data_IF_969130278396
#
_entry.id   IF_969130278396
#
_cell.length_a   1.000
_cell.length_b   1.000
_cell.length_c   1.000
_cell.angle_alpha   90.00
_cell.angle_beta   90.00
_cell.angle_gamma   90.00
#
_symmetry.space_group_name_H-M   'P 1'
#
loop_
_entity.id
_entity.type
_entity.pdbx_description
1 polymer ?
#
# COMPACT_ATOMS: atom_id res chain seq x y z
N UNK A 1 -17.71 21.48 -13.38
CA UNK A 1 -17.33 20.58 -12.23
C UNK A 1 -16.21 19.90 -13.69
N UNK A 2 -14.33 20.44 -12.63
CA UNK A 2 -13.72 19.49 -13.34
C UNK A 2 -14.13 17.93 -12.34
N UNK A 3 -13.86 17.26 -13.73
CA UNK A 3 -13.99 15.72 -12.51
C UNK A 3 -12.28 15.13 -12.34
N UNK A 4 -12.24 15.37 -10.80
CA UNK A 4 -11.29 14.83 -10.60
C UNK A 4 -11.07 13.43 -10.51
N UNK A 5 -10.24 12.49 -11.64
CA UNK A 5 -10.13 11.54 -11.94
C UNK A 5 -8.86 10.91 -10.95
N UNK A 6 -9.37 9.84 -9.70
CA UNK A 6 -9.48 9.30 -8.57
C UNK A 6 -9.61 7.84 -8.28
N UNK A 7 -8.61 6.98 -8.79
CA UNK A 7 -8.21 5.78 -8.06
C UNK A 7 -9.20 5.44 -7.03
N UNK A 8 -10.01 3.54 -7.33
CA UNK A 8 -10.69 3.46 -6.26
C UNK A 8 -9.92 3.20 -4.64
N UNK A 9 -8.79 3.05 -4.79
CA UNK A 9 -7.83 2.84 -3.90
C UNK A 9 -6.24 3.77 -4.46
N UNK A 10 -5.77 3.58 -2.93
CA UNK A 10 -4.13 4.42 -3.05
C UNK A 10 -3.45 3.79 -3.90
N UNK A 11 -2.88 4.07 -4.82
CA UNK A 11 -1.79 3.69 -5.53
C UNK A 11 -0.44 4.53 -5.56
N UNK A 12 0.42 3.86 -5.40
CA UNK A 12 2.21 4.24 -5.20
C UNK A 12 2.20 4.47 -6.87
N UNK A 13 3.47 5.08 -6.77
CA UNK A 13 4.71 5.09 -8.50
C UNK A 13 4.37 3.70 -9.00
N UNK A 14 5.46 2.84 -8.05
CA UNK A 14 5.48 1.83 -8.66
C UNK A 14 4.59 0.36 -8.06
N UNK A 15 3.26 0.84 -8.59
CA UNK A 15 2.26 -0.37 -7.87
C UNK A 15 2.94 -1.93 -7.48
N UNK A 16 3.22 -2.18 -8.53
CA UNK A 16 3.30 -3.96 -8.93
C UNK A 16 4.39 -4.01 -8.22
N UNK A 17 5.61 -3.31 -7.63
CA UNK A 17 6.81 -3.32 -6.54
C UNK A 17 6.69 -3.59 -5.69
N UNK A 18 6.02 -2.19 -5.27
CA UNK A 18 6.03 -1.81 -3.82
C UNK A 18 4.59 -0.82 -3.72
N UNK A 19 3.70 -1.75 -3.62
CA UNK A 19 2.15 -1.33 -3.45
C UNK A 19 1.98 -0.82 -1.95
N UNK A 20 0.72 0.06 -1.77
CA UNK A 20 0.52 0.59 -0.19
C UNK A 20 -0.36 -0.77 0.26
N UNK A 21 0.30 -2.10 1.29
CA UNK A 21 -0.42 -2.80 1.86
C UNK A 21 -0.78 -2.24 3.09
N UNK A 22 -1.82 -2.08 3.71
CA UNK A 22 -2.64 -2.21 4.35
C UNK A 22 -2.97 -3.13 5.73
N UNK A 23 -3.28 -2.94 7.34
CA UNK A 23 -3.97 -4.13 7.90
C UNK A 23 -5.27 -4.23 8.07
N UNK A 24 -5.54 -4.91 8.26
CA UNK A 24 -7.19 -4.82 8.32
C UNK A 24 -7.33 -4.82 9.97
N UNK A 25 -8.52 -4.07 10.29
CA UNK A 25 -8.54 -4.02 11.95
C UNK A 25 -8.53 -5.37 12.81
N UNK A 26 -8.55 -6.08 11.99
CA UNK A 26 -8.40 -8.04 12.63
C UNK A 26 -6.80 -8.07 13.09
N UNK A 27 -5.85 -7.68 12.04
CA UNK A 27 -4.48 -7.77 11.94
C UNK A 27 -3.95 -6.78 13.09
N UNK A 28 -2.44 -7.43 13.29
CA UNK A 28 -1.78 -6.33 14.10
C UNK A 28 -0.74 -5.97 13.07
N UNK A 29 -0.76 -5.93 11.81
CA UNK A 29 0.01 -5.15 10.81
C UNK A 29 0.46 -4.09 11.03
N UNK A 30 1.78 -3.44 10.37
CA UNK A 30 2.59 -2.32 10.96
C UNK A 30 1.97 -0.64 10.41
N UNK A 31 1.08 -1.57 9.33
CA UNK A 31 0.96 -0.23 7.87
C UNK A 31 -0.47 -0.03 7.88
N UNK A 32 -1.00 1.06 8.45
CA UNK A 32 -2.38 1.13 8.40
C UNK A 32 -3.29 2.17 7.06
N UNK A 33 -3.86 2.33 7.17
CA UNK A 33 -4.67 3.76 6.39
C UNK A 33 -4.43 4.71 6.91
N UNK A 34 -4.29 5.49 7.93
CA UNK A 34 -4.17 6.24 8.38
C UNK A 34 -2.70 7.15 8.07
N UNK A 35 -1.68 5.76 7.71
CA UNK A 35 -0.36 6.25 7.18
C UNK A 35 0.03 6.01 6.02
N UNK A 36 -1.03 6.90 5.05
CA UNK A 36 -1.59 6.86 3.56
C UNK A 36 -0.87 8.66 3.45
N UNK A 37 0.62 8.67 2.61
CA UNK A 37 1.09 10.09 2.57
C UNK A 37 0.10 10.95 2.51
N UNK A 38 0.00 12.33 2.94
CA UNK A 38 -0.66 13.26 2.24
C UNK A 38 -0.18 13.53 0.82
N UNK A 39 -1.02 14.21 0.25
CA UNK A 39 -0.92 14.51 -1.46
C UNK A 39 -0.20 15.98 -1.10
N UNK A 40 0.71 15.35 -2.02
CA UNK A 40 1.83 17.22 -2.33
C UNK A 40 1.10 17.65 -3.59
N UNK A 41 1.58 19.34 -3.51
CA UNK A 41 1.29 19.91 -4.79
C UNK A 41 2.14 19.69 -5.49
N UNK A 42 1.70 20.33 -6.91
CA UNK A 42 2.49 20.31 -8.46
C UNK A 42 3.54 18.61 -8.27
N UNK A 43 3.63 17.79 -8.88
CA UNK A 43 4.08 16.75 -9.35
C UNK A 43 4.91 16.40 -7.49
N UNK A 44 4.20 16.62 -6.58
CA UNK A 44 4.41 16.15 -5.68
C UNK A 44 5.85 16.47 -4.37
N UNK A 45 6.69 17.59 -5.04
CA UNK A 45 7.45 18.10 -4.36
C UNK A 45 6.75 19.67 -3.61
N UNK A 46 6.10 19.96 -3.98
CA UNK A 46 5.06 20.98 -3.24
C UNK A 46 4.87 20.82 -1.74
N UNK A 47 4.12 21.91 -1.15
CA UNK A 47 3.77 21.31 0.53
C UNK A 47 2.58 20.24 0.13
N UNK A 48 2.25 20.16 1.77
CA UNK A 48 1.19 18.84 1.79
C UNK A 48 -0.15 19.95 1.38
N UNK A 49 -0.85 18.95 0.58
CA UNK A 49 -1.87 19.79 0.39
C UNK A 49 -2.78 19.23 1.92
N UNK A 50 -3.51 20.37 2.68
CA UNK A 50 -4.12 20.49 3.70
C UNK A 50 -5.74 21.08 4.09
N UNK A 51 -6.32 21.13 2.56
CA UNK A 51 -7.58 21.61 2.25
C UNK A 51 -8.45 20.19 1.78
N UNK A 52 -9.75 20.18 2.45
CA UNK A 52 -10.18 19.46 2.09
C UNK A 52 -11.75 19.21 1.15
N UNK A 53 -12.50 18.71 0.93
CA UNK A 53 -13.37 18.55 -0.06
C UNK A 53 -14.52 19.90 -0.15
N UNK A 54 -14.52 20.54 1.14
CA UNK A 54 -15.48 21.53 0.87
C UNK A 54 -14.82 23.06 0.22
N UNK A 55 -13.19 22.74 0.50
CA UNK A 55 -12.64 23.89 -0.43
C UNK A 55 -12.61 23.85 -2.00
N UNK A 56 -12.75 22.86 -2.08
CA UNK A 56 -12.53 22.28 -3.59
C UNK A 56 -13.43 22.93 -4.40
N UNK A 57 -14.98 23.35 -3.49
CA UNK A 57 -16.50 23.71 -4.30
C UNK A 57 -16.24 25.35 -4.26
N UNK A 58 -15.16 25.76 -3.79
CA UNK A 58 -14.71 27.46 -3.62
C UNK A 58 -13.84 28.05 -4.98
N UNK A 59 -14.59 27.40 -5.79
CA UNK A 59 -13.75 28.26 -7.51
C UNK A 59 -12.28 29.03 -7.70
N UNK A 60 -11.56 28.23 -6.92
CA UNK A 60 -9.99 28.87 -7.35
C UNK A 60 -9.20 27.54 -7.72
N UNK A 61 -8.60 28.18 -9.17
CA UNK A 61 -7.62 26.95 -9.90
C UNK A 61 -6.48 26.44 -9.22
N UNK A 62 -6.35 26.89 -7.57
CA UNK A 62 -5.31 27.21 -6.80
C UNK A 62 -5.55 25.94 -5.56
N UNK A 63 -6.83 25.76 -5.33
CA UNK A 63 -6.82 24.90 -4.18
C UNK A 63 -6.42 23.71 -4.48
N UNK A 64 -5.42 22.87 -3.69
CA UNK A 64 -5.17 21.80 -3.13
C UNK A 64 -5.34 21.15 -2.49
N UNK A 65 -6.60 19.93 -2.45
CA UNK A 65 -7.38 19.21 -1.70
C UNK A 65 -6.28 17.75 -1.59
N UNK A 66 -6.72 17.54 -0.19
CA UNK A 66 -5.95 16.32 -0.06
C UNK A 66 -6.80 14.96 -0.24
N UNK A 67 -7.03 14.53 -1.04
CA UNK A 67 -7.38 13.63 -1.59
C UNK A 67 -7.49 12.14 -0.93
N UNK A 68 -5.94 11.92 -0.56
CA UNK A 68 -5.79 10.96 0.13
C UNK A 68 -6.31 10.62 1.65
N UNK A 69 -6.47 11.13 2.09
CA UNK A 69 -7.16 11.34 3.58
C UNK A 69 -8.54 10.70 3.67
N UNK A 70 -9.23 10.40 2.35
CA UNK A 70 -10.30 9.79 2.01
C UNK A 70 -9.66 7.97 2.42
N UNK A 71 -9.07 7.37 1.86
CA UNK A 71 -8.57 6.45 1.74
C UNK A 71 -8.44 5.68 3.43
N UNK A 72 -9.21 5.46 3.72
CA UNK A 72 -9.45 4.89 5.32
C UNK A 72 -9.87 3.79 5.20
N UNK A 73 -10.59 2.77 4.34
CA UNK A 73 -11.07 1.56 4.52
C UNK A 73 -10.28 0.67 3.42
N UNK A 74 -9.50 -0.31 5.16
CA UNK A 74 -8.87 -1.04 4.43
C UNK A 74 -9.97 -2.73 3.74
N UNK A 75 -9.86 -2.96 2.59
CA UNK A 75 -10.29 -4.39 2.01
C UNK A 75 -9.18 -4.75 0.92
N UNK A 76 -9.41 -6.35 1.08
CA UNK A 76 -8.73 -6.71 -0.30
C UNK A 76 -8.67 -6.28 -1.81
N UNK A 77 -7.73 -6.46 -2.45
CA UNK A 77 -7.78 -5.80 -3.72
C UNK A 77 -7.99 -6.39 -4.59
N UNK A 78 -8.18 -6.67 -5.97
CA UNK A 78 -8.06 -7.41 -6.70
C UNK A 78 -7.17 -7.86 -7.44
N UNK A 79 -5.67 -7.34 -7.37
CA UNK A 79 -4.53 -7.80 -7.54
C UNK A 79 -3.38 -7.75 -6.91
N UNK A 80 -2.82 -9.00 -6.53
CA UNK A 80 -1.50 -9.09 -5.77
C UNK A 80 -0.14 -8.56 -6.44
N UNK A 81 0.96 -8.41 -5.33
CA UNK A 81 1.75 -7.80 -6.11
C UNK A 81 2.64 -8.65 -6.77
N UNK A 82 3.79 -7.90 -7.59
CA UNK A 82 4.58 -8.63 -8.82
C UNK A 82 3.42 -9.44 -10.05
N UNK A 83 2.89 -8.12 -10.22
CA UNK A 83 1.58 -8.76 -11.24
C UNK A 83 1.04 -9.82 -10.73
N UNK A 84 0.57 -10.12 -9.20
CA UNK A 84 0.11 -11.27 -9.26
C UNK A 84 0.76 -12.57 -8.91
N UNK A 85 2.21 -12.43 -8.96
CA UNK A 85 3.14 -13.31 -8.45
C UNK A 85 3.42 -13.68 -7.25
N UNK A 86 3.60 -12.86 -6.68
CA UNK A 86 3.92 -13.16 -5.17
C UNK A 86 2.74 -13.02 -4.32
N UNK A 87 1.62 -14.56 -3.59
CA UNK A 87 0.84 -14.26 -2.59
C UNK A 87 0.85 -15.40 -2.03
N UNK A 88 -0.39 -15.54 -0.92
CA UNK A 88 -0.46 -17.14 0.13
C UNK A 88 -2.10 -17.21 -0.08
N UNK A 89 -2.75 -17.05 -1.33
CA UNK A 89 -3.92 -17.84 -1.65
C UNK A 89 -4.09 -19.19 -1.84
N UNK A 90 -3.13 -19.33 -2.26
CA UNK A 90 -3.03 -21.17 -3.08
C UNK A 90 -1.94 -21.73 -2.36
N UNK A 91 -1.54 -23.09 -2.54
CA UNK A 91 -0.39 -23.36 -1.89
C UNK A 91 0.73 -23.84 -3.08
N UNK A 92 0.22 -23.53 -4.00
CA UNK A 92 1.12 -23.23 -5.36
C UNK A 92 1.53 -21.77 -5.86
N UNK A 93 1.20 -21.14 -4.90
CA UNK A 93 1.93 -19.79 -5.05
C UNK A 93 2.63 -19.33 -3.81
N UNK A 94 2.61 -19.95 -2.89
CA UNK A 94 2.92 -20.50 -1.41
C UNK A 94 4.39 -20.94 -1.42
N UNK A 95 4.53 -22.15 -2.60
CA UNK A 95 5.88 -22.70 -2.65
C UNK A 95 6.46 -21.51 -3.72
N UNK A 96 6.02 -20.72 -4.29
CA UNK A 96 6.97 -20.11 -5.47
C UNK A 96 7.24 -18.71 -4.49
N UNK A 97 6.46 -18.28 -3.52
CA UNK A 97 7.21 -17.26 -2.45
C UNK A 97 7.72 -17.97 -1.75
N UNK A 98 7.78 -19.03 -1.17
CA UNK A 98 9.06 -19.87 -0.43
C UNK A 98 10.13 -19.73 -1.03
N UNK A 99 10.07 -20.89 -2.50
CA UNK A 99 11.21 -20.45 -3.28
C UNK A 99 11.98 -18.90 -3.30
N UNK A 100 11.49 -18.02 -3.32
CA UNK A 100 11.78 -16.85 -3.20
C UNK A 100 12.48 -16.46 -2.61
N UNK A 101 12.14 -16.93 -1.21
CA UNK A 101 12.93 -16.24 0.04
C UNK A 101 13.92 -17.61 0.20
N UNK A 102 13.94 -18.42 -0.25
CA UNK A 102 15.19 -19.27 -0.31
C UNK A 102 16.18 -18.59 -1.04
N UNK A 103 16.44 -18.91 -1.98
CA UNK A 103 16.96 -18.01 -2.94
C UNK A 103 17.82 -16.68 -2.47
N UNK A 104 17.17 -15.99 -1.44
CA UNK A 104 17.71 -14.51 -0.60
C UNK A 104 18.10 -13.67 -1.78
N UNK A 105 16.94 -13.36 -2.42
CA UNK A 105 16.72 -12.62 -3.40
C UNK A 105 14.98 -11.65 -3.19
N UNK A 106 15.03 -10.83 -2.84
CA UNK A 106 13.79 -10.12 -2.90
C UNK A 106 12.82 -10.70 -1.43
N UNK A 107 13.65 -11.24 -0.59
CA UNK A 107 12.98 -12.19 0.36
C UNK A 107 12.42 -11.04 1.49
N UNK A 108 13.24 -9.62 1.77
CA UNK A 108 13.00 -8.55 2.28
C UNK A 108 11.88 -8.07 2.00
N UNK A 109 11.47 -7.63 0.85
CA UNK A 109 10.06 -7.37 0.36
C UNK A 109 9.48 -8.21 0.69
N UNK A 110 9.42 -9.07 0.47
CA UNK A 110 7.85 -10.56 0.56
C UNK A 110 7.91 -10.28 1.95
N UNK A 111 9.13 -10.00 3.27
CA UNK A 111 8.43 -10.44 4.64
C UNK A 111 8.25 -8.92 5.31
N UNK A 112 8.40 -7.68 4.40
CA UNK A 112 7.61 -6.60 4.78
C UNK A 112 6.42 -6.52 4.33
N UNK A 113 6.08 -6.72 3.27
CA UNK A 113 4.66 -7.23 2.83
C UNK A 113 3.78 -7.70 3.84
N UNK A 114 4.06 -9.18 4.54
CA UNK A 114 3.83 -9.90 5.69
C UNK A 114 3.43 -9.50 6.75
N UNK A 115 4.95 -8.13 7.02
CA UNK A 115 4.66 -7.47 7.91
C UNK A 115 3.56 -6.29 7.92
N UNK A 116 3.64 -5.71 7.26
CA UNK A 116 2.82 -4.75 7.11
C UNK A 116 1.42 -5.17 7.00
N UNK A 117 0.93 -5.89 6.95
CA UNK A 117 0.11 -6.57 6.45
C UNK A 117 -0.93 -7.29 7.71
N UNK A 118 -0.06 -8.07 7.95
CA UNK A 118 -0.35 -8.96 9.48
C UNK A 118 0.03 -8.76 11.03
N UNK A 119 1.23 -8.77 10.83
CA UNK A 119 1.50 -8.53 11.95
C UNK A 119 3.55 -8.55 11.66
N UNK A 120 3.91 -7.71 12.75
CA UNK A 120 5.08 -7.21 13.28
C UNK A 120 6.28 -8.68 13.50
N UNK A 121 5.78 -9.79 14.08
CA UNK A 121 5.78 -10.68 14.74
C UNK A 121 6.46 -11.64 13.45
N UNK A 122 6.03 -11.47 12.46
CA UNK A 122 6.04 -12.63 11.57
C UNK A 122 7.84 -12.66 10.74
N UNK A 123 8.54 -12.17 11.06
CA UNK A 123 9.98 -11.93 10.91
C UNK A 123 10.66 -13.37 11.04
N UNK A 124 10.05 -13.87 12.38
CA UNK A 124 10.83 -15.02 12.96
C UNK A 124 10.16 -15.82 11.97
N UNK A 125 8.90 -16.09 10.87
CA UNK A 125 9.08 -17.34 10.58
C UNK A 125 10.04 -17.16 9.09
N UNK A 126 10.12 -15.61 8.57
CA UNK A 126 11.09 -15.88 7.73
C UNK A 126 12.85 -16.29 7.90
N UNK A 127 13.03 -15.70 9.26
CA UNK A 127 14.65 -15.73 9.62
C UNK A 127 14.62 -17.36 9.75
N UNK A 128 13.44 -18.28 10.49
CA UNK A 128 13.43 -19.69 10.57
C UNK A 128 13.53 -19.94 9.18
N UNK A 129 13.37 -19.98 8.30
CA UNK A 129 13.33 -20.60 6.92
C UNK A 129 14.33 -20.28 6.09
N UNK A 130 15.26 -19.39 6.99
CA UNK A 130 16.33 -18.97 5.93
C UNK A 130 17.70 -19.93 6.50
N UNK A 131 17.87 -20.68 7.92
CA UNK A 131 18.16 -20.83 8.81
C UNK A 131 18.71 -22.63 8.56
#
# INVERSE_FOLDING_TARGET
>A
PLSVDLERYYQTENEDENPFICSQPRENGMRSCRSVPTLRGEGGGGPPCGLDYEAYNSSSNTTCVNWNQYYTNCSAGEHNPFKGAINFDNIGYAWIAIFQVITLEGWVDIMYFVMDAHSFYNFIYFILLII
#
